data_IF_088370212721
#
_entry.id   IF_088370212721
#
_cell.length_a   1.000
_cell.length_b   1.000
_cell.length_c   1.000
_cell.angle_alpha   90.00
_cell.angle_beta   90.00
_cell.angle_gamma   90.00
#
_symmetry.space_group_name_H-M   'P 1'
#
loop_
_entity.id
_entity.type
_entity.pdbx_description
1 polymer ?
#
# COMPACT_ATOMS: atom_id res chain seq x y z
N UNK A 1 -6.70 28.63 -6.03
CA UNK A 1 -8.17 27.77 -6.65
C UNK A 1 -7.47 25.81 -5.92
N UNK A 2 -7.42 25.57 -5.08
CA UNK A 2 -7.17 24.01 -5.22
C UNK A 2 -7.98 23.32 -5.94
N UNK A 3 -7.20 22.71 -7.00
CA UNK A 3 -7.88 22.26 -7.97
C UNK A 3 -8.31 20.71 -7.07
N UNK A 4 -9.40 19.88 -7.29
CA UNK A 4 -9.71 18.59 -6.59
C UNK A 4 -9.60 17.60 -7.70
N UNK A 5 -9.35 16.56 -7.56
CA UNK A 5 -9.51 15.74 -8.38
C UNK A 5 -10.42 14.54 -7.66
N UNK A 6 -11.81 14.15 -8.93
CA UNK A 6 -12.76 13.50 -8.65
C UNK A 6 -12.50 11.75 -8.79
N UNK A 7 -12.21 11.24 -8.63
CA UNK A 7 -11.53 9.34 -8.09
C UNK A 7 -12.87 8.66 -8.11
N UNK A 8 -13.01 7.50 -8.94
CA UNK A 8 -13.50 6.40 -8.82
C UNK A 8 -12.42 5.46 -8.62
N UNK A 9 -12.98 5.18 -6.69
CA UNK A 9 -12.14 3.77 -6.25
C UNK A 9 -13.00 2.77 -5.80
N UNK A 10 -12.46 1.62 -5.42
CA UNK A 10 -12.99 0.66 -5.57
C UNK A 10 -14.21 -0.50 -5.88
N UNK A 11 -13.43 -0.11 -7.23
CA UNK A 11 -14.89 -0.86 -8.17
C UNK A 11 -14.75 -2.40 -7.76
N UNK A 12 -16.11 -2.49 -7.93
CA UNK A 12 -16.40 -4.21 -7.70
C UNK A 12 -15.85 -5.23 -9.18
N UNK A 13 -15.16 -5.96 -8.55
CA UNK A 13 -15.20 -7.21 -10.12
C UNK A 13 -16.20 -7.48 -10.68
N UNK A 14 -17.24 -7.58 -10.57
CA UNK A 14 -18.80 -7.76 -11.08
C UNK A 14 -19.79 -6.93 -10.33
N UNK A 15 -20.20 -6.20 -11.24
CA UNK A 15 -21.79 -4.85 -11.26
C UNK A 15 -22.75 -6.17 -10.63
N UNK A 16 -23.04 -6.05 -9.31
CA UNK A 16 -23.79 -7.09 -8.59
C UNK A 16 -25.02 -6.69 -8.13
N UNK A 17 -24.61 -4.83 -7.86
CA UNK A 17 -25.03 -4.31 -6.84
C UNK A 17 -25.28 -2.81 -7.66
N UNK A 18 -25.73 -3.02 -8.90
CA UNK A 18 -26.28 -1.91 -9.91
C UNK A 18 -27.15 -0.59 -9.39
N UNK A 19 -28.38 -1.61 -8.63
CA UNK A 19 -29.50 -0.56 -8.21
C UNK A 19 -29.52 -0.09 -6.66
N UNK A 20 -28.11 -0.85 -6.35
CA UNK A 20 -27.84 -0.13 -4.79
C UNK A 20 -26.72 1.03 -5.01
N UNK A 21 -26.20 1.18 -6.45
CA UNK A 21 -25.15 2.00 -6.27
C UNK A 21 -23.96 1.76 -5.19
N UNK A 22 -23.62 0.11 -5.49
CA UNK A 22 -22.73 0.10 -4.26
C UNK A 22 -21.53 -0.64 -4.90
N UNK A 23 -21.23 -0.23 -6.18
CA UNK A 23 -20.09 -0.93 -7.42
C UNK A 23 -18.59 -0.16 -7.03
N UNK A 24 -18.81 0.86 -6.49
CA UNK A 24 -17.42 1.63 -6.76
C UNK A 24 -17.95 3.45 -5.43
N UNK A 25 -16.85 4.31 -5.49
CA UNK A 25 -17.07 5.28 -4.57
C UNK A 25 -16.62 6.39 -5.59
N UNK A 26 -17.15 7.57 -5.57
CA UNK A 26 -16.49 8.68 -5.97
C UNK A 26 -16.03 9.46 -5.14
N UNK A 27 -14.43 10.22 -4.86
CA UNK A 27 -14.58 10.77 -3.90
C UNK A 27 -13.77 12.18 -4.54
N UNK A 28 -13.57 12.99 -3.92
CA UNK A 28 -12.76 14.16 -4.37
C UNK A 28 -11.14 14.19 -3.70
N UNK A 29 -10.27 14.47 -4.12
CA UNK A 29 -8.71 14.11 -3.59
C UNK A 29 -8.08 15.62 -4.51
N UNK A 30 -7.05 15.90 -3.23
CA UNK A 30 -6.84 17.59 -3.36
C UNK A 30 -5.52 17.16 -5.01
N UNK A 31 -5.06 18.18 -5.74
CA UNK A 31 -4.64 17.65 -6.97
C UNK A 31 -3.23 17.35 -7.10
N UNK A 32 -2.76 17.09 -6.42
CA UNK A 32 -1.53 16.96 -5.93
C UNK A 32 -1.41 16.10 -4.88
N UNK A 33 -0.26 14.91 -4.61
CA UNK A 33 0.12 14.56 -3.65
C UNK A 33 1.75 14.30 -3.22
N UNK A 34 2.47 15.52 -2.05
CA UNK A 34 3.51 14.96 -2.13
C UNK A 34 4.48 13.62 -1.77
N UNK A 35 5.71 13.49 -1.80
CA UNK A 35 6.20 11.88 -1.35
C UNK A 35 6.55 12.53 0.19
N UNK A 36 5.87 11.73 0.92
CA UNK A 36 5.79 11.48 2.32
C UNK A 36 7.01 10.77 2.76
N UNK A 37 7.31 11.23 3.81
CA UNK A 37 8.81 10.90 5.16
C UNK A 37 8.20 9.39 5.41
N UNK A 38 9.31 8.56 5.65
CA UNK A 38 8.91 7.67 6.30
C UNK A 38 10.18 6.83 7.37
N UNK A 39 9.81 6.81 8.51
CA UNK A 39 11.08 6.52 9.89
C UNK A 39 11.38 4.71 9.06
N UNK A 40 12.63 4.57 8.97
CA UNK A 40 12.35 3.06 8.76
C UNK A 40 13.85 2.45 9.82
N UNK A 41 13.21 1.04 10.08
CA UNK A 41 14.31 -0.07 10.66
C UNK A 41 13.87 -0.73 9.83
N UNK A 42 14.98 -1.32 8.74
CA UNK A 42 15.12 -2.36 7.76
C UNK A 42 15.96 -3.57 8.26
N UNK A 43 16.01 -5.07 8.56
CA UNK A 43 16.76 -5.81 8.84
C UNK A 43 18.00 -6.08 7.97
N UNK A 44 18.68 -7.27 8.18
CA UNK A 44 19.98 -6.60 7.49
C UNK A 44 19.65 -7.84 6.44
N UNK A 45 18.87 -8.83 6.23
CA UNK A 45 18.11 -9.69 5.48
C UNK A 45 17.82 -8.87 4.13
N UNK A 46 17.11 -7.74 4.47
CA UNK A 46 16.50 -7.28 3.79
C UNK A 46 16.91 -5.92 2.72
N UNK A 47 17.17 -6.13 1.06
CA UNK A 47 17.49 -4.79 1.07
C UNK A 47 16.11 -3.72 0.71
N UNK A 48 16.71 -2.49 0.98
CA UNK A 48 16.15 -1.07 0.61
C UNK A 48 16.93 -0.52 -0.46
N UNK A 49 15.90 -0.45 -1.41
CA UNK A 49 16.00 0.89 -2.81
C UNK A 49 15.20 1.74 -3.20
N UNK A 50 15.44 2.73 -3.00
CA UNK A 50 14.67 4.07 -3.84
C UNK A 50 14.45 3.90 -5.09
N UNK A 51 13.12 3.73 -5.95
CA UNK A 51 13.73 3.74 -7.56
C UNK A 51 12.92 4.44 -8.17
N UNK A 52 12.80 5.07 -9.27
CA UNK A 52 12.26 5.40 -10.12
C UNK A 52 11.32 4.48 -10.77
N UNK A 53 10.31 5.01 -11.25
CA UNK A 53 8.90 4.10 -12.06
C UNK A 53 9.83 2.85 -13.18
N UNK A 54 10.70 3.84 -14.07
CA UNK A 54 11.31 3.33 -14.67
C UNK A 54 12.53 2.06 -14.30
N UNK A 55 13.02 2.26 -12.84
CA UNK A 55 13.98 1.33 -12.63
C UNK A 55 13.25 0.15 -11.87
N UNK A 56 12.12 0.18 -11.41
CA UNK A 56 11.63 -0.41 -10.72
C UNK A 56 11.22 -1.95 -11.53
N UNK A 57 11.46 -3.11 -11.12
CA UNK A 57 10.83 -4.48 -11.88
C UNK A 57 9.66 -4.11 -12.26
N UNK A 58 9.68 -4.63 -13.79
CA UNK A 58 8.60 -4.61 -14.18
C UNK A 58 7.12 -5.41 -13.76
N UNK A 59 7.66 -6.63 -12.83
CA UNK A 59 6.75 -7.49 -12.23
C UNK A 59 5.82 -6.32 -11.32
N UNK A 60 6.05 -5.36 -10.17
CA UNK A 60 5.38 -4.51 -9.98
C UNK A 60 3.98 -3.65 -10.96
N UNK A 61 4.46 -3.38 -11.92
CA UNK A 61 4.07 -2.87 -12.60
C UNK A 61 2.74 -3.37 -13.17
N UNK A 62 2.62 -4.84 -13.26
CA UNK A 62 1.83 -5.49 -13.50
C UNK A 62 0.94 -5.94 -12.35
N UNK A 63 1.41 -5.33 -11.37
CA UNK A 63 0.29 -5.76 -9.87
C UNK A 63 -1.17 -4.93 -9.98
N UNK A 64 -2.02 -4.84 -10.22
CA UNK A 64 -3.36 -4.46 -10.02
C UNK A 64 -3.80 -4.41 -7.97
N UNK A 65 -4.15 -3.08 -7.78
CA UNK A 65 -4.52 -2.64 -6.50
C UNK A 65 -6.00 -2.58 -6.83
N UNK A 66 -6.46 -2.60 -5.18
CA UNK A 66 -7.34 -2.89 -4.64
C UNK A 66 -8.48 -1.78 -5.44
N UNK A 67 -8.18 -0.64 -4.78
CA UNK A 67 -8.86 0.93 -5.28
C UNK A 67 -9.05 1.62 -6.71
N UNK A 68 -8.41 0.37 -7.31
CA UNK A 68 -8.49 0.19 -9.10
C UNK A 68 -7.23 1.76 -9.76
N UNK A 69 -7.09 1.70 -11.40
CA UNK A 69 -6.66 2.10 -11.87
C UNK A 69 -6.60 3.47 -11.96
N UNK A 70 -7.95 3.75 -11.67
CA UNK A 70 -7.87 5.90 -11.22
C UNK A 70 -6.71 6.12 -10.03
N UNK A 71 -6.84 5.48 -9.02
CA UNK A 71 -5.97 5.88 -7.88
C UNK A 71 -4.50 5.05 -8.44
N UNK A 72 -4.34 4.34 -9.07
CA UNK A 72 -2.80 3.94 -9.48
C UNK A 72 -2.45 4.71 -10.24
N UNK A 73 -3.08 5.69 -11.18
CA UNK A 73 -2.58 6.69 -11.94
C UNK A 73 -2.31 7.81 -11.16
N UNK A 74 -3.36 8.48 -10.15
CA UNK A 74 -3.24 9.56 -9.55
C UNK A 74 -1.98 9.49 -8.88
N UNK A 75 -1.92 8.30 -7.98
CA UNK A 75 -0.33 8.02 -7.27
C UNK A 75 0.75 8.39 -8.39
N UNK A 76 0.73 7.47 -9.72
CA UNK A 76 2.10 7.98 -10.67
C UNK A 76 2.62 8.75 -10.67
N UNK A 77 1.18 9.57 -10.97
CA UNK A 77 1.35 10.90 -11.30
C UNK A 77 2.20 12.23 -10.51
N UNK A 78 1.98 11.76 -9.58
CA UNK A 78 2.64 12.75 -7.73
C UNK A 78 3.88 12.46 -8.66
N UNK A 79 4.68 13.42 -7.29
CA UNK A 79 6.38 13.11 -7.25
C UNK A 79 6.52 12.07 -6.75
N UNK A 80 6.24 10.91 -6.50
CA UNK A 80 6.39 9.97 -5.67
C UNK A 80 7.32 8.71 -5.93
N UNK A 81 7.90 8.69 -4.93
CA UNK A 81 9.45 8.07 -5.07
C UNK A 81 8.49 6.40 -5.14
N UNK A 82 8.76 5.27 -5.28
CA UNK A 82 9.29 3.85 -5.03
C UNK A 82 9.73 3.39 -4.16
N UNK A 83 9.36 3.08 -2.92
CA UNK A 83 10.46 2.30 -2.19
C UNK A 83 10.31 0.65 -2.16
N UNK A 84 11.29 0.03 -2.79
CA UNK A 84 11.34 -1.24 -3.10
C UNK A 84 12.32 -1.90 -1.83
N UNK A 85 11.79 -2.56 -1.24
CA UNK A 85 12.20 -4.12 -0.25
C UNK A 85 12.43 -5.27 -0.48
N UNK A 86 13.45 -5.52 -0.60
CA UNK A 86 13.80 -7.41 -1.18
C UNK A 86 14.39 -7.76 -0.23
N UNK A 87 13.79 -9.47 -0.10
CA UNK A 87 14.18 -10.27 1.17
C UNK A 87 15.32 -10.80 0.41
N UNK A 88 16.22 -11.49 0.90
CA UNK A 88 17.01 -12.98 0.45
C UNK A 88 16.27 -14.17 0.60
N UNK A 89 16.98 -14.67 -0.35
CA UNK A 89 16.28 -16.31 -0.39
C UNK A 89 16.53 -17.11 0.91
N UNK A 90 15.73 -18.05 0.44
CA UNK A 90 15.51 -18.92 1.94
C UNK A 90 15.97 -18.32 3.22
N UNK A 91 15.61 -17.08 3.81
CA UNK A 91 15.57 -16.47 4.84
C UNK A 91 14.39 -15.91 5.46
N UNK A 92 14.47 -16.87 6.45
CA UNK A 92 13.29 -16.50 7.72
C UNK A 92 13.78 -15.73 8.97
N UNK A 93 13.53 -14.36 8.49
CA UNK A 93 13.75 -13.24 9.08
C UNK A 93 12.60 -12.74 10.25
N UNK A 94 13.70 -12.47 11.50
CA UNK A 94 13.02 -12.87 12.80
C UNK A 94 12.94 -11.05 13.53
N UNK A 95 13.24 -10.10 12.34
CA UNK A 95 13.32 -9.07 13.04
C UNK A 95 12.09 -8.22 12.05
N UNK A 96 11.25 -7.32 12.50
CA UNK A 96 10.21 -6.65 11.51
C UNK A 96 10.92 -5.56 11.31
N UNK A 97 10.50 -5.37 9.59
CA UNK A 97 10.90 -4.03 8.83
C UNK A 97 9.83 -3.51 9.51
N UNK A 98 10.25 -2.44 10.09
CA UNK A 98 9.57 -1.44 10.85
C UNK A 98 9.15 0.04 9.95
N UNK A 99 8.02 0.39 9.44
CA UNK A 99 7.71 1.65 8.68
C UNK A 99 7.01 2.63 9.64
N UNK A 100 7.73 3.71 10.23
CA UNK A 100 6.79 5.03 10.60
C UNK A 100 6.15 5.96 10.07
N UNK A 101 5.31 6.55 9.42
CA UNK A 101 5.05 7.49 8.69
C UNK A 101 3.94 8.39 9.66
N UNK A 102 4.26 9.19 9.82
CA UNK A 102 4.17 10.52 10.42
C UNK A 102 4.01 12.10 9.80
N UNK A 103 2.25 11.90 9.75
CA UNK A 103 1.61 13.09 8.90
C UNK A 103 1.43 14.53 9.52
N UNK A 104 1.88 15.30 9.16
CA UNK A 104 1.58 16.95 9.63
C UNK A 104 0.08 17.56 8.94
N UNK A 105 -0.07 18.50 9.67
CA UNK A 105 -1.35 19.49 9.64
C UNK A 105 -1.23 20.01 8.04
N UNK A 106 -2.43 20.20 7.42
CA UNK A 106 -2.32 20.52 6.03
C UNK A 106 -1.69 19.97 4.99
N UNK A 107 -1.13 18.69 5.29
CA UNK A 107 -0.16 18.08 4.39
C UNK A 107 -1.03 17.57 3.61
N UNK A 108 -0.44 16.74 2.40
CA UNK A 108 -1.11 16.13 1.29
C UNK A 108 -0.30 15.28 0.69
N UNK A 109 -0.32 13.98 0.98
CA UNK A 109 1.35 13.30 1.12
C UNK A 109 0.83 12.00 0.72
N UNK A 110 1.76 11.09 -0.13
CA UNK A 110 1.71 9.84 -0.81
C UNK A 110 3.22 9.41 -0.43
N UNK A 111 2.88 7.91 -0.07
CA UNK A 111 3.72 6.91 -0.60
C UNK A 111 3.22 5.82 -1.37
N UNK A 112 4.42 5.33 -1.97
CA UNK A 112 4.48 4.12 -2.95
C UNK A 112 5.44 2.74 -2.56
N UNK A 113 5.48 2.04 -1.95
CA UNK A 113 6.61 0.89 -1.58
C UNK A 113 5.48 -0.29 -2.35
N UNK A 114 6.78 -1.50 -2.73
CA UNK A 114 6.99 -2.61 -2.96
C UNK A 114 7.76 -3.55 -2.11
N UNK A 115 7.03 -4.70 -1.70
CA UNK A 115 8.02 -5.84 -1.43
C UNK A 115 8.03 -6.60 -2.63
N UNK A 116 9.77 -7.29 -2.60
CA UNK A 116 9.66 -8.52 -3.74
C UNK A 116 10.01 -9.65 -2.61
N UNK A 117 9.42 -10.27 -2.13
CA UNK A 117 9.79 -11.81 -1.34
C UNK A 117 10.00 -12.82 -2.14
N UNK A 118 11.72 -12.83 -2.44
CA UNK A 118 12.57 -13.94 -2.70
C UNK A 118 11.98 -15.26 -2.14
N UNK A 119 12.79 -16.55 -3.31
CA UNK A 119 11.63 -17.81 -3.28
C UNK A 119 12.04 -18.28 -1.52
N UNK A 120 10.95 -18.83 -1.07
CA UNK A 120 11.03 -19.33 0.99
C UNK A 120 11.45 -18.32 1.41
N UNK A 121 11.72 -16.82 1.43
CA UNK A 121 11.67 -16.03 2.30
C UNK A 121 10.52 -15.78 3.26
N UNK A 122 10.96 -15.23 4.48
CA UNK A 122 9.57 -14.62 5.69
C UNK A 122 10.03 -13.41 5.97
N UNK A 123 9.02 -12.90 5.92
CA UNK A 123 8.97 -11.14 6.52
C UNK A 123 7.97 -10.95 6.99
N UNK A 124 8.15 -10.30 8.11
CA UNK A 124 6.87 -9.76 8.79
C UNK A 124 7.16 -8.13 8.34
N UNK A 125 5.88 -7.60 8.29
CA UNK A 125 6.37 -6.09 8.19
C UNK A 125 5.67 -4.86 8.79
N UNK A 126 5.60 -3.92 9.54
CA UNK A 126 5.07 -3.69 10.67
C UNK A 126 4.87 -1.90 10.06
N UNK A 127 3.84 -1.61 9.56
CA UNK A 127 2.96 -0.29 8.63
C UNK A 127 2.71 0.68 9.90
N UNK A 128 3.44 1.88 10.43
CA UNK A 128 2.44 2.81 11.59
C UNK A 128 2.25 4.10 10.84
N UNK A 129 0.75 4.53 11.03
CA UNK A 129 0.30 4.97 10.23
C UNK A 129 -0.27 6.44 11.27
N UNK A 130 0.48 7.65 11.88
CA UNK A 130 0.07 8.61 12.64
C UNK A 130 0.31 9.45 12.37
N UNK A 131 -0.85 10.75 13.29
CA UNK A 131 -0.63 12.43 12.96
C UNK A 131 -0.88 12.60 14.22
N UNK A 132 -0.71 14.09 14.36
CA UNK A 132 -0.72 14.88 15.71
C UNK A 132 -2.10 14.88 15.64
N UNK A 133 -2.60 15.21 17.04
CA UNK A 133 -3.67 15.21 17.46
C UNK A 133 -3.99 16.62 17.05
N UNK A 134 -5.39 16.92 16.21
CA UNK A 134 -6.33 18.04 15.86
C UNK A 134 -5.73 18.33 14.61
N UNK A 135 -4.50 17.42 13.73
CA UNK A 135 -4.38 17.89 12.54
C UNK A 135 -5.00 17.38 11.60
N UNK A 136 -5.12 17.79 10.16
CA UNK A 136 -5.72 17.29 9.10
C UNK A 136 -4.93 17.36 7.81
N UNK A 137 -6.01 16.90 6.77
CA UNK A 137 -4.80 16.12 5.70
C UNK A 137 -5.57 15.25 4.69
N UNK A 138 -4.37 15.05 3.30
CA UNK A 138 -4.83 13.54 3.54
C UNK A 138 -3.40 12.70 3.25
N UNK A 139 -3.64 11.25 3.23
CA UNK A 139 -2.44 10.67 3.20
C UNK A 139 -3.00 9.43 2.31
N UNK A 140 -2.19 8.99 1.10
CA UNK A 140 -2.10 7.78 0.71
C UNK A 140 -1.03 7.03 0.60
N UNK A 141 -1.27 5.95 0.74
CA UNK A 141 -0.15 4.33 0.31
C UNK A 141 -0.64 3.41 -0.52
N UNK A 142 0.40 3.33 -0.96
CA UNK A 142 -0.18 2.18 -2.07
C UNK A 142 1.14 1.18 -1.75
N UNK A 143 0.73 -0.19 -1.46
CA UNK A 143 1.59 -1.26 -1.31
C UNK A 143 1.23 -1.87 -2.13
N UNK A 144 2.36 -2.77 -2.96
CA UNK A 144 2.58 -3.75 -4.01
C UNK A 144 3.44 -4.39 -3.76
N UNK A 145 3.03 -6.40 -3.61
CA UNK A 145 3.90 -7.25 -2.89
C UNK A 145 3.78 -8.05 -4.14
N UNK A 146 5.10 -8.70 -4.20
CA UNK A 146 5.50 -10.20 -4.95
C UNK A 146 5.79 -11.19 -3.95
N UNK A 147 5.26 -11.84 -3.95
CA UNK A 147 5.68 -12.81 -3.00
C UNK A 147 5.85 -14.28 -4.18
N UNK A 148 7.28 -14.77 -4.32
CA UNK A 148 7.78 -15.94 -5.01
C UNK A 148 7.17 -17.31 -4.10
N UNK A 149 7.92 -18.27 -4.69
CA UNK A 149 7.61 -19.99 -4.25
C UNK A 149 8.15 -19.88 -2.98
N UNK A 150 6.84 -20.35 -2.38
CA UNK A 150 7.16 -20.65 -0.59
C UNK A 150 7.34 -19.45 0.25
N UNK A 151 7.57 -18.29 -0.31
CA UNK A 151 7.19 -16.93 0.14
C UNK A 151 6.33 -16.29 1.08
N UNK A 152 6.92 -16.15 2.67
CA UNK A 152 5.66 -15.98 3.68
C UNK A 152 5.63 -14.35 3.80
N UNK A 153 4.52 -13.53 3.88
CA UNK A 153 4.62 -12.18 4.51
C UNK A 153 3.39 -11.75 5.45
N UNK A 154 3.78 -11.63 6.46
CA UNK A 154 3.18 -10.84 7.89
C UNK A 154 2.93 -9.47 7.79
N UNK A 155 1.88 -8.76 6.85
CA UNK A 155 1.65 -7.35 7.00
C UNK A 155 0.95 -6.56 7.91
N UNK A 156 1.45 -5.78 9.34
CA UNK A 156 0.87 -5.73 9.68
C UNK A 156 0.42 -3.65 9.57
N UNK A 157 -0.82 -3.33 8.99
CA UNK A 157 -0.53 -1.91 9.68
C UNK A 157 -1.85 -1.30 10.58
N UNK A 158 -1.07 -0.46 11.20
CA UNK A 158 -2.16 0.43 11.99
C UNK A 158 -2.20 1.83 11.79
N UNK A 159 -3.33 2.04 11.87
CA UNK A 159 -3.54 3.66 11.40
C UNK A 159 -3.94 4.62 12.62
N UNK A 160 -3.57 5.16 13.11
CA UNK A 160 -3.61 6.18 14.53
C UNK A 160 -3.77 7.91 13.69
N UNK A 161 -4.27 7.91 13.06
CA UNK A 161 -4.86 9.22 12.44
C UNK A 161 -5.77 10.27 13.26
N UNK A 162 -5.36 11.56 13.46
CA UNK A 162 -6.47 12.40 13.58
C UNK A 162 -7.55 12.41 12.75
N UNK A 163 -8.58 12.87 13.67
CA UNK A 163 -10.30 12.96 12.70
C UNK A 163 -10.35 14.17 11.85
N UNK A 164 -9.69 14.80 11.37
CA UNK A 164 -9.17 15.54 10.58
C UNK A 164 -8.50 14.96 9.01
N UNK A 165 -8.23 13.77 9.18
CA UNK A 165 -7.34 13.02 8.11
C UNK A 165 -7.82 12.39 7.33
N UNK A 166 -7.85 12.26 5.66
CA UNK A 166 -8.61 11.70 5.05
C UNK A 166 -7.41 10.59 4.27
N UNK A 167 -7.64 8.77 4.43
CA UNK A 167 -6.08 8.55 4.30
C UNK A 167 -7.48 7.19 2.79
N UNK A 168 -6.27 6.75 2.15
CA UNK A 168 -6.20 6.26 0.82
C UNK A 168 -5.34 4.64 1.15
N UNK A 169 -5.83 3.72 1.79
CA UNK A 169 -4.87 2.53 1.32
C UNK A 169 -5.05 1.69 0.83
N UNK A 170 -4.39 1.40 -0.16
CA UNK A 170 -4.30 1.05 -1.77
C UNK A 170 -3.09 -0.37 -1.52
N UNK A 171 -3.53 -1.86 -1.85
CA UNK A 171 -3.04 -2.81 -1.42
C UNK A 171 -2.82 -3.88 -2.50
N UNK A 172 -2.00 -4.45 -3.46
CA UNK A 172 -1.99 -5.00 -4.88
C UNK A 172 -1.30 -6.06 -3.98
N UNK A 173 -1.00 -7.24 -4.46
CA UNK A 173 -0.90 -8.70 -4.12
C UNK A 173 -0.33 -9.95 -5.36
N UNK A 174 0.47 -10.23 -5.50
CA UNK A 174 0.81 -11.50 -6.46
C UNK A 174 1.31 -12.16 -5.46
N UNK A 175 0.52 -13.53 -5.73
CA UNK A 175 1.12 -14.70 -4.83
C UNK A 175 1.69 -15.88 -5.97
N UNK A 176 2.78 -16.75 -5.65
CA UNK A 176 3.54 -17.45 -6.53
C UNK A 176 3.22 -18.72 -6.24
N UNK A 177 3.55 -20.05 -6.34
CA UNK A 177 3.77 -21.13 -5.82
C UNK A 177 3.84 -21.34 -4.66
N UNK A 178 3.21 -22.03 -3.67
CA UNK A 178 2.92 -22.24 -2.02
C UNK A 178 3.18 -20.99 -1.58
N UNK A 179 3.63 -19.53 -2.22
CA UNK A 179 3.44 -18.23 -0.97
C UNK A 179 2.50 -18.18 0.07
N UNK A 180 2.44 -17.22 0.71
CA UNK A 180 1.50 -17.06 1.37
C UNK A 180 1.80 -15.63 1.99
N UNK A 181 0.43 -14.87 2.28
CA UNK A 181 0.57 -13.42 2.45
C UNK A 181 -0.75 -13.69 3.34
N UNK A 182 -0.40 -12.77 5.01
CA UNK A 182 -1.12 -12.29 5.52
C UNK A 182 -1.29 -11.14 5.85
N UNK A 183 -2.49 -10.42 5.99
CA UNK A 183 -2.43 -8.73 6.14
C UNK A 183 -3.20 -8.78 7.41
N UNK A 184 -3.37 -7.75 7.86
CA UNK A 184 -3.84 -7.68 9.56
C UNK A 184 -4.05 -6.05 9.48
N UNK A 185 -5.36 -5.18 9.10
CA UNK A 185 -5.11 -3.51 9.04
C UNK A 185 -5.83 -3.43 10.53
N UNK A 186 -5.40 -2.70 11.35
CA UNK A 186 -6.17 -1.89 12.38
C UNK A 186 -6.53 -0.72 11.89
N UNK A 187 -7.60 0.14 12.42
CA UNK A 187 -8.01 0.94 11.81
C UNK A 187 -8.44 2.04 13.11
N UNK A 188 -7.83 3.03 13.96
CA UNK A 188 -7.99 3.27 15.18
C UNK A 188 -8.19 4.97 14.74
N UNK A 189 -8.31 5.68 13.74
CA UNK A 189 -8.51 6.99 13.69
C UNK A 189 -8.92 7.48 11.89
N UNK A 190 -8.75 8.43 11.82
CA UNK A 190 -9.51 9.29 10.24
C UNK A 190 -10.76 10.08 10.22
N UNK A 191 -10.89 10.55 9.44
CA UNK A 191 -12.15 11.36 9.00
C UNK A 191 -12.67 10.54 8.20
N UNK A 192 -11.98 10.16 7.18
CA UNK A 192 -12.76 8.95 6.06
C UNK A 192 -11.33 8.02 5.55
N UNK A 193 -11.79 7.25 5.65
CA UNK A 193 -10.77 5.80 5.38
C UNK A 193 -10.82 5.41 4.22
N UNK A 194 -10.48 4.83 3.33
CA UNK A 194 -11.12 4.30 1.96
C UNK A 194 -9.81 3.22 2.08
N UNK A 195 -10.09 1.84 2.07
CA UNK A 195 -9.14 0.97 1.76
C UNK A 195 -9.58 0.22 0.87
N UNK A 196 -8.54 -0.13 0.07
CA UNK A 196 -8.62 -1.47 -1.22
C UNK A 196 -7.59 -2.60 -1.39
N UNK A 197 -8.15 -3.61 -1.30
CA UNK A 197 -6.67 -4.57 -1.13
C UNK A 197 -7.24 -5.22 -2.55
N UNK A 198 -6.59 -6.30 -3.10
CA UNK A 198 -6.60 -7.00 -4.45
C UNK A 198 -5.56 -8.07 -4.42
N UNK A 199 -5.69 -9.33 -4.60
CA UNK A 199 -4.79 -10.37 -4.09
C UNK A 199 -4.91 -11.22 -5.77
N UNK A 200 -4.23 -11.17 -6.66
CA UNK A 200 -3.86 -12.36 -7.45
C UNK A 200 -3.10 -13.39 -6.91
N UNK A 201 -3.65 -14.96 -6.68
CA UNK A 201 -3.42 -16.29 -6.19
C UNK A 201 -3.79 -17.04 -7.58
N UNK A 202 -1.84 -16.92 -8.33
CA UNK A 202 -1.59 -17.81 -9.56
C UNK A 202 -0.53 -18.42 -9.29
N UNK A 203 0.35 -18.74 -8.42
CA UNK A 203 0.61 -20.40 -7.85
C UNK A 203 -0.80 -21.45 -7.04
N UNK A 204 0.03 -22.39 -7.52
CA UNK A 204 -0.57 -23.89 -6.67
C UNK A 204 0.15 -23.53 -5.24
N UNK A 205 -1.30 -23.74 -4.34
CA UNK A 205 -1.40 -23.98 -3.14
C UNK A 205 -1.16 -22.50 -1.90
N UNK A 206 -1.16 -21.26 -3.26
CA UNK A 206 -0.95 -19.72 -2.84
C UNK A 206 -2.31 -19.73 -1.60
N UNK A 207 -1.71 -18.44 -0.82
CA UNK A 207 -2.78 -18.07 0.05
C UNK A 207 -2.67 -16.86 0.63
N UNK A 208 -3.83 -16.34 0.76
CA UNK A 208 -3.92 -14.31 1.27
C UNK A 208 -4.62 -15.23 2.87
#
# INVERSE_FOLDING_TARGET
>A
MNQEYELNINPLPAKTWNWLHMNGTSVKSPAFLENGTVEQTVPSSVEYKAASENEADAVFSEIQTGMGAEIDGFLKNGDTELRVYTTKSQTAEKQPLVLNFTYGTDRHTANRLAFHLLPGSELTVLMDFSAETESDGTAAIQTKVYAEEGAVLHLVQVQRLATGFTFYNDIGTKCGKNARVETIQLVLGGKNTYLGSRTALEGESSAL
#
